data_IF_825990391664
#
_entry.id   IF_825990391664
#
_cell.length_a   1.000
_cell.length_b   1.000
_cell.length_c   1.000
_cell.angle_alpha   90.00
_cell.angle_beta   90.00
_cell.angle_gamma   90.00
#
_symmetry.space_group_name_H-M   'P 1'
#
loop_
_entity.id
_entity.type
_entity.pdbx_description
1 polymer ?
#
# COMPACT_ATOMS: atom_id res chain seq x y z
N UNK A 1 -28.27 -20.01 1.51
CA UNK A 1 -26.73 -20.21 1.72
C UNK A 1 -26.12 -19.01 0.65
N UNK A 2 -26.62 -18.39 -0.73
CA UNK A 2 -26.22 -18.02 -1.99
C UNK A 2 -25.50 -16.29 -1.70
N UNK A 3 -26.65 -15.68 -0.33
CA UNK A 3 -25.84 -14.49 0.00
C UNK A 3 -24.74 -14.30 0.40
N UNK A 4 -24.27 -15.13 1.45
CA UNK A 4 -23.24 -15.35 2.54
C UNK A 4 -22.02 -15.92 1.69
N UNK A 5 -22.17 -16.83 0.59
CA UNK A 5 -20.93 -16.66 -0.17
C UNK A 5 -20.32 -15.66 -1.11
N UNK A 6 -21.33 -14.65 -1.45
CA UNK A 6 -20.89 -13.62 -1.49
C UNK A 6 -19.66 -12.28 -1.25
N UNK A 7 -19.75 -12.56 0.13
CA UNK A 7 -19.20 -11.71 1.11
C UNK A 7 -17.67 -12.58 1.91
N UNK A 8 -17.65 -14.04 1.39
CA UNK A 8 -15.89 -14.61 2.18
C UNK A 8 -15.12 -14.49 0.66
N UNK A 9 -13.92 -14.25 1.11
CA UNK A 9 -13.28 -14.43 0.62
C UNK A 9 -12.87 -15.94 0.26
N UNK A 10 -12.34 -16.54 -1.29
CA UNK A 10 -12.28 -17.42 -2.12
C UNK A 10 -11.92 -18.53 -0.76
N UNK A 11 -10.48 -18.09 -0.08
CA UNK A 11 -10.29 -19.43 0.75
C UNK A 11 -11.17 -19.86 1.99
N UNK A 12 -11.90 -18.76 2.36
CA UNK A 12 -13.24 -18.41 3.30
C UNK A 12 -14.47 -19.78 2.58
N UNK A 13 -14.93 -19.88 1.73
CA UNK A 13 -15.61 -20.10 1.05
C UNK A 13 -15.59 -21.73 0.77
N UNK A 14 -14.27 -21.97 0.79
CA UNK A 14 -13.84 -23.31 0.75
C UNK A 14 -14.09 -23.99 1.63
N UNK A 15 -13.73 -23.45 2.48
CA UNK A 15 -13.80 -23.73 4.16
C UNK A 15 -15.36 -23.83 4.06
N UNK A 16 -16.18 -23.20 4.24
CA UNK A 16 -17.76 -23.28 4.50
C UNK A 16 -18.03 -24.20 3.17
N UNK A 17 -17.94 -24.76 2.61
CA UNK A 17 -17.91 -25.87 1.76
C UNK A 17 -17.29 -27.03 1.78
N UNK A 18 -16.20 -27.07 2.63
CA UNK A 18 -15.70 -28.11 3.55
C UNK A 18 -16.33 -28.86 4.63
N UNK A 19 -16.73 -28.04 5.39
CA UNK A 19 -18.07 -27.35 6.31
C UNK A 19 -19.04 -28.34 6.01
N UNK A 20 -19.56 -28.21 5.46
CA UNK A 20 -20.81 -28.64 4.78
C UNK A 20 -21.12 -29.87 4.30
N UNK A 21 -19.89 -30.13 3.90
CA UNK A 21 -19.24 -31.80 3.24
C UNK A 21 -19.51 -32.73 4.81
N UNK A 22 -18.68 -32.23 5.45
CA UNK A 22 -17.83 -32.58 6.70
C UNK A 22 -19.11 -32.91 7.99
N UNK A 23 -20.15 -31.59 7.75
CA UNK A 23 -21.25 -32.32 8.24
C UNK A 23 -22.32 -32.98 7.51
N UNK A 24 -22.80 -32.95 6.69
CA UNK A 24 -23.33 -34.01 5.55
C UNK A 24 -22.65 -35.35 5.81
N UNK A 25 -21.51 -35.77 6.12
CA UNK A 25 -20.91 -37.23 5.64
C UNK A 25 -21.34 -37.32 7.90
N UNK A 26 -21.31 -37.00 8.41
CA UNK A 26 -21.91 -36.80 9.31
C UNK A 26 -23.65 -36.73 9.98
N UNK A 27 -24.26 -37.28 9.22
CA UNK A 27 -25.59 -36.59 8.11
C UNK A 27 -25.82 -35.72 9.59
N UNK A 28 -25.24 -34.92 9.56
CA UNK A 28 -26.09 -33.08 10.05
C UNK A 28 -26.71 -32.48 9.18
N UNK A 29 -27.30 -31.45 9.18
CA UNK A 29 -28.30 -30.97 7.95
C UNK A 29 -27.64 -29.34 8.32
N UNK A 30 -27.17 -28.85 9.40
CA UNK A 30 -26.62 -27.68 9.95
C UNK A 30 -25.37 -27.24 9.91
N UNK A 31 -24.37 -26.35 9.30
CA UNK A 31 -23.53 -26.08 9.73
C UNK A 31 -23.63 -24.82 10.94
N UNK A 32 -22.34 -25.53 12.32
CA UNK A 32 -22.51 -24.42 13.49
C UNK A 32 -21.25 -23.92 12.79
N UNK A 33 -20.36 -22.78 14.19
CA UNK A 33 -19.45 -22.15 14.51
C UNK A 33 -18.23 -22.90 14.37
N UNK A 34 -18.38 -23.83 14.88
CA UNK A 34 -17.11 -25.03 15.44
C UNK A 34 -16.89 -25.69 14.07
N UNK A 35 -18.02 -26.41 13.27
CA UNK A 35 -17.72 -27.11 12.16
C UNK A 35 -16.96 -25.89 11.25
N UNK A 36 -17.17 -24.79 11.24
CA UNK A 36 -16.95 -23.46 9.81
C UNK A 36 -15.13 -23.29 10.71
N UNK A 37 -15.10 -22.95 11.59
CA UNK A 37 -13.81 -22.77 11.91
C UNK A 37 -12.84 -23.87 12.25
N UNK A 38 -13.04 -25.68 12.48
CA UNK A 38 -12.34 -26.42 12.00
C UNK A 38 -12.00 -26.37 10.62
N UNK A 39 -13.01 -26.12 9.91
CA UNK A 39 -12.90 -26.25 8.23
C UNK A 39 -11.76 -25.16 7.76
N UNK A 40 -12.05 -24.20 8.24
CA UNK A 40 -11.08 -22.96 8.39
C UNK A 40 -9.61 -23.23 8.51
N UNK A 41 -9.43 -23.81 9.63
CA UNK A 41 -8.37 -24.48 10.06
C UNK A 41 -7.23 -25.38 9.04
N UNK A 42 -8.40 -25.99 8.87
CA UNK A 42 -7.87 -27.20 7.65
C UNK A 42 -7.97 -26.29 5.97
N UNK A 43 -8.60 -25.59 5.78
CA UNK A 43 -8.24 -24.84 4.49
C UNK A 43 -7.20 -24.05 4.19
N UNK A 44 -7.15 -23.52 5.13
CA UNK A 44 -6.04 -22.05 5.65
C UNK A 44 -4.94 -22.18 6.19
N UNK A 45 -3.74 -22.96 5.73
CA UNK A 45 -2.12 -23.13 6.81
C UNK A 45 -1.98 -21.74 6.90
N UNK A 46 -2.59 -20.95 6.52
CA UNK A 46 -1.81 -19.19 6.34
C UNK A 46 -1.99 -19.16 8.17
N UNK A 47 -3.71 -19.40 8.67
CA UNK A 47 -4.07 -18.89 9.34
C UNK A 47 -3.17 -19.85 10.97
N UNK A 48 -2.86 -21.13 10.47
CA UNK A 48 -2.72 -22.27 11.03
C UNK A 48 -1.15 -21.68 11.50
N UNK A 49 0.07 -21.32 10.67
CA UNK A 49 0.90 -20.61 10.82
C UNK A 49 0.66 -19.69 11.61
N UNK A 50 0.00 -18.46 11.33
CA UNK A 50 0.02 -17.51 12.14
C UNK A 50 -0.74 -17.55 13.67
N UNK A 51 -1.48 -18.23 13.97
CA UNK A 51 -1.44 -18.85 15.38
C UNK A 51 -0.61 -19.61 16.10
N UNK A 52 0.13 -20.39 15.39
CA UNK A 52 1.48 -20.56 16.01
C UNK A 52 2.51 -20.29 16.12
N UNK A 53 2.82 -18.83 15.37
CA UNK A 53 3.52 -17.71 15.78
C UNK A 53 2.84 -17.22 17.01
N UNK A 54 1.75 -16.68 17.16
CA UNK A 54 1.43 -16.03 17.76
C UNK A 54 1.11 -16.36 19.26
N UNK A 55 1.45 -18.01 19.46
CA UNK A 55 2.04 -18.67 21.04
C UNK A 55 0.45 -19.47 21.20
N UNK A 56 -0.09 -19.61 19.91
CA UNK A 56 -1.34 -20.67 19.93
C UNK A 56 -1.34 -22.12 20.39
N UNK A 57 -1.53 -22.91 21.16
CA UNK A 57 -1.51 -24.22 21.10
C UNK A 57 -2.76 -24.80 20.40
N UNK A 58 -2.09 -25.07 19.25
CA UNK A 58 -3.75 -25.73 17.75
C UNK A 58 -4.47 -26.70 18.33
N UNK A 59 -3.15 -27.44 19.71
CA UNK A 59 -4.08 -29.24 19.95
C UNK A 59 -5.10 -28.79 20.67
N UNK A 60 -4.58 -27.80 22.08
CA UNK A 60 -5.61 -27.13 22.17
C UNK A 60 -7.03 -26.63 21.75
N UNK A 61 -6.82 -26.19 20.94
CA UNK A 61 -7.41 -24.94 20.10
C UNK A 61 -8.59 -26.31 19.25
N UNK A 62 -7.88 -27.16 18.42
CA UNK A 62 -9.27 -28.19 18.25
C UNK A 62 -9.38 -29.11 19.09
N UNK A 63 -9.39 -29.22 19.83
CA UNK A 63 -10.23 -29.95 21.28
C UNK A 63 -11.22 -29.53 21.69
N UNK A 64 -10.94 -28.21 22.08
CA UNK A 64 -11.74 -26.80 22.68
C UNK A 64 -12.73 -26.74 21.51
N UNK A 65 -12.54 -26.48 20.63
CA UNK A 65 -13.59 -26.66 19.19
C UNK A 65 -14.51 -27.70 19.46
N UNK A 66 -13.73 -28.75 19.01
CA UNK A 66 -14.67 -29.89 19.14
C UNK A 66 -15.52 -30.49 20.29
N UNK A 67 -14.45 -30.06 21.68
CA UNK A 67 -15.22 -30.07 23.02
C UNK A 67 -16.48 -29.38 22.57
N UNK A 68 -16.97 -28.05 22.16
CA UNK A 68 -17.81 -27.31 22.27
C UNK A 68 -18.91 -27.69 21.09
N UNK A 69 -18.61 -28.47 20.11
CA UNK A 69 -19.71 -29.23 19.12
C UNK A 69 -20.99 -29.57 19.77
N UNK A 70 -21.89 -29.22 19.12
CA UNK A 70 -23.21 -30.40 19.27
C UNK A 70 -23.13 -31.53 19.49
N UNK A 71 -23.73 -32.68 20.01
CA UNK A 71 -23.67 -33.38 20.07
C UNK A 71 -25.09 -33.86 19.06
N UNK A 72 -26.30 -33.23 19.42
CA UNK A 72 -27.03 -33.34 18.89
C UNK A 72 -27.29 -31.92 17.51
N UNK A 73 -27.49 -32.11 16.46
CA UNK A 73 -27.96 -31.06 15.63
C UNK A 73 -29.05 -30.34 15.71
N UNK A 74 -29.25 -29.46 16.28
CA UNK A 74 -29.86 -28.40 16.97
C UNK A 74 -31.23 -27.80 15.32
N UNK A 75 -32.07 -28.25 15.52
CA UNK A 75 -32.71 -27.50 13.79
C UNK A 75 -33.30 -26.31 14.14
N UNK A 76 -33.10 -26.08 12.46
CA UNK A 76 -33.95 -24.17 12.26
C UNK A 76 -32.86 -22.82 12.62
N UNK A 77 -32.03 -23.00 11.52
CA UNK A 77 -31.91 -21.85 10.88
C UNK A 77 -32.61 -21.94 9.52
N UNK A 78 -32.61 -20.53 9.44
CA UNK A 78 -33.51 -20.79 7.63
C UNK A 78 -32.16 -20.58 6.70
N UNK A 79 -32.01 -22.34 6.29
CA UNK A 79 -30.93 -22.60 5.50
C UNK A 79 -30.22 -23.48 5.99
N UNK A 80 -28.69 -23.38 5.51
CA UNK A 80 -27.49 -24.85 5.87
C UNK A 80 -26.78 -23.82 6.99
N UNK A 81 -27.15 -23.32 7.60
CA UNK A 81 -26.12 -22.38 8.45
C UNK A 81 -26.97 -22.07 9.98
N UNK A 82 -26.26 -22.98 10.79
CA UNK A 82 -26.47 -22.53 12.07
C UNK A 82 -26.84 -20.32 12.38
N UNK A 83 -28.00 -20.22 13.38
CA UNK A 83 -28.10 -18.42 14.00
C UNK A 83 -26.65 -18.44 14.70
N UNK A 84 -26.17 -19.26 15.27
CA UNK A 84 -24.81 -18.36 15.59
C UNK A 84 -23.48 -17.97 14.43
N UNK A 85 -23.47 -19.09 13.75
CA UNK A 85 -22.45 -18.79 12.53
C UNK A 85 -22.77 -17.30 11.94
N UNK A 86 -24.12 -17.24 11.30
CA UNK A 86 -24.88 -15.94 10.43
C UNK A 86 -24.46 -14.62 11.49
N UNK A 87 -24.27 -15.04 12.77
CA UNK A 87 -24.76 -13.99 13.72
C UNK A 87 -23.35 -13.27 13.75
N UNK A 88 -22.42 -14.41 13.71
CA UNK A 88 -20.74 -14.06 13.97
C UNK A 88 -20.32 -13.19 12.54
N UNK A 89 -20.82 -13.97 11.42
CA UNK A 89 -20.42 -13.49 10.20
C UNK A 89 -21.55 -12.25 9.94
N UNK A 90 -22.09 -11.75 10.33
CA UNK A 90 -23.25 -10.27 10.19
C UNK A 90 -22.50 -9.59 11.10
N UNK A 91 -22.14 -9.64 12.55
CA UNK A 91 -21.21 -8.71 13.18
C UNK A 91 -20.05 -8.31 12.56
N UNK A 92 -18.83 -9.40 11.84
CA UNK A 92 -17.93 -9.00 11.30
C UNK A 92 -17.98 -8.32 9.58
N UNK A 93 -19.40 -8.73 9.15
CA UNK A 93 -19.57 -7.73 8.33
C UNK A 93 -19.98 -5.96 8.61
N UNK A 94 -20.65 -6.23 9.52
CA UNK A 94 -21.14 -5.21 10.23
C UNK A 94 -20.05 -4.19 10.24
N UNK A 95 -18.96 -3.96 10.84
CA UNK A 95 -17.64 -3.68 11.30
C UNK A 95 -16.86 -3.44 10.10
N UNK A 96 -16.55 -3.84 8.87
CA UNK A 96 -15.45 -3.38 7.61
C UNK A 96 -16.54 -3.25 6.54
N UNK A 97 -15.65 -2.47 5.97
CA UNK A 97 -16.38 -1.76 4.77
C UNK A 97 -15.25 -2.73 3.48
N UNK A 98 -14.65 -3.82 4.09
CA UNK A 98 -13.93 -4.50 2.83
C UNK A 98 -15.18 -5.52 2.28
N UNK A 99 -14.73 -5.33 0.71
CA UNK A 99 -15.76 -6.00 -0.11
C UNK A 99 -15.89 -7.69 0.02
N UNK A 100 -14.78 -8.07 0.73
CA UNK A 100 -15.07 -9.85 1.33
C UNK A 100 -14.27 -9.92 2.68
N UNK A 101 -15.06 -10.94 3.44
CA UNK A 101 -14.13 -11.74 4.67
C UNK A 101 -13.29 -12.63 4.33
N UNK A 102 -12.37 -12.07 4.95
CA UNK A 102 -11.08 -12.80 4.85
C UNK A 102 -10.81 -13.83 6.06
N UNK A 103 -10.04 -14.47 6.37
CA UNK A 103 -9.73 -15.34 7.38
C UNK A 103 -9.29 -14.33 8.56
N UNK A 104 -8.08 -13.26 8.98
CA UNK A 104 -8.28 -12.98 9.72
C UNK A 104 -8.98 -11.57 10.19
N UNK A 105 -10.02 -11.05 9.31
CA UNK A 105 -11.37 -10.61 9.74
C UNK A 105 -12.12 -11.38 10.19
N UNK A 106 -12.64 -12.57 9.89
CA UNK A 106 -13.20 -13.65 10.38
C UNK A 106 -13.02 -13.84 12.11
N UNK A 107 -11.40 -14.17 12.08
CA UNK A 107 -11.09 -14.68 13.35
C UNK A 107 -10.85 -13.48 14.67
N UNK A 108 -10.72 -12.26 14.22
CA UNK A 108 -10.80 -10.58 14.85
C UNK A 108 -12.67 -10.68 15.03
N UNK A 109 -13.20 -10.74 14.32
CA UNK A 109 -14.68 -10.59 14.50
C UNK A 109 -15.54 -11.66 15.58
N UNK A 110 -14.78 -13.15 15.42
CA UNK A 110 -14.71 -14.07 16.46
C UNK A 110 -14.62 -13.72 18.08
N UNK A 111 -13.61 -13.39 18.20
CA UNK A 111 -12.55 -12.65 19.61
C UNK A 111 -13.39 -11.57 19.94
N UNK A 112 -13.68 -10.47 19.09
CA UNK A 112 -13.70 -8.98 19.42
C UNK A 112 -15.14 -8.69 19.56
N UNK A 113 -15.86 -9.38 18.57
CA UNK A 113 -17.28 -8.48 17.88
C UNK A 113 -18.46 -9.78 18.18
N UNK A 114 -17.93 -10.93 18.12
CA UNK A 114 -19.19 -11.94 18.60
C UNK A 114 -19.62 -12.07 19.90
N UNK A 115 -19.84 -10.93 20.66
CA UNK A 115 -20.12 -11.20 22.41
C UNK A 115 -20.93 -12.38 22.76
N UNK A 116 -22.02 -12.69 21.64
CA UNK A 116 -22.53 -13.98 22.09
C UNK A 116 -21.68 -15.52 22.25
N UNK A 117 -20.58 -15.19 21.64
CA UNK A 117 -19.71 -16.13 21.48
C UNK A 117 -18.62 -16.33 22.18
N UNK A 118 -18.69 -15.19 22.79
CA UNK A 118 -17.00 -15.13 23.77
C UNK A 118 -17.05 -15.92 25.21
N UNK A 119 -18.23 -16.87 25.67
CA UNK A 119 -18.34 -17.34 26.64
C UNK A 119 -17.95 -18.82 26.31
N UNK A 120 -17.65 -19.27 24.62
CA UNK A 120 -16.82 -20.11 24.57
C UNK A 120 -15.39 -20.33 24.65
N UNK A 121 -15.23 -21.70 24.85
CA UNK A 121 -13.52 -21.74 25.15
C UNK A 121 -12.69 -21.75 24.75
N UNK A 122 -12.87 -22.26 23.08
CA UNK A 122 -12.37 -21.67 21.60
C UNK A 122 -11.84 -20.34 21.47
N UNK A 123 -12.66 -19.41 21.84
CA UNK A 123 -12.30 -18.04 21.62
C UNK A 123 -11.61 -17.70 23.04
N UNK A 124 -11.59 -18.10 24.39
CA UNK A 124 -10.48 -17.40 25.05
C UNK A 124 -9.09 -18.15 25.01
N UNK A 125 -9.08 -19.69 23.83
CA UNK A 125 -7.45 -19.57 23.33
C UNK A 125 -7.39 -18.55 22.41
N UNK A 126 -8.19 -18.39 21.54
CA UNK A 126 -7.78 -17.02 20.26
C UNK A 126 -7.66 -16.08 21.15
N UNK A 127 -7.93 -15.62 22.30
CA UNK A 127 -7.98 -14.28 22.89
C UNK A 127 -6.10 -13.87 23.16
N UNK A 128 -5.37 -14.73 23.48
CA UNK A 128 -4.01 -15.10 23.09
C UNK A 128 -3.20 -13.71 22.10
N UNK A 129 -3.90 -13.96 21.33
CA UNK A 129 -3.71 -13.22 20.04
C UNK A 129 -3.67 -11.84 20.17
N UNK A 130 -2.76 -10.70 20.51
CA UNK A 130 -2.90 -9.37 20.59
C UNK A 130 -3.29 -8.93 19.63
N UNK A 131 -2.52 -9.14 18.38
CA UNK A 131 -2.53 -8.03 16.72
C UNK A 131 -2.89 -8.87 15.54
N UNK A 132 -4.32 -8.73 15.19
CA UNK A 132 -4.96 -9.34 13.77
C UNK A 132 -3.89 -9.12 12.48
N UNK A 133 -3.49 -10.03 12.01
CA UNK A 133 -3.36 -9.05 11.10
C UNK A 133 -4.28 -8.42 9.99
N UNK A 134 -4.57 -6.72 9.84
CA UNK A 134 -5.70 -6.13 9.32
C UNK A 134 -5.09 -6.07 7.40
N UNK A 135 -6.47 -6.22 7.26
CA UNK A 135 -6.30 -6.61 5.32
C UNK A 135 -6.17 -4.89 5.09
N UNK A 136 -5.95 -3.44 5.73
CA UNK A 136 -5.82 -2.74 5.59
C UNK A 136 -4.49 -2.11 5.83
N UNK A 137 -3.33 -2.86 6.19
CA UNK A 137 -1.85 -2.34 6.74
C UNK A 137 -0.65 -3.04 6.52
N UNK A 138 -0.78 -4.47 6.57
CA UNK A 138 0.22 -5.55 6.68
C UNK A 138 0.00 -6.48 5.37
N UNK A 139 0.64 -5.87 4.79
CA UNK A 139 1.03 -7.15 3.77
C UNK A 139 2.10 -7.46 4.43
N UNK A 140 2.21 -8.95 5.08
CA UNK A 140 3.09 -9.40 4.99
C UNK A 140 3.63 -9.84 3.58
N UNK A 141 4.45 -9.68 3.27
CA UNK A 141 4.72 -9.77 1.81
C UNK A 141 5.02 -11.79 2.28
N UNK A 142 4.20 -12.43 1.57
CA UNK A 142 4.24 -13.92 1.67
C UNK A 142 5.11 -14.12 0.56
N UNK A 143 6.12 -14.79 0.57
CA UNK A 143 7.57 -15.34 -0.36
C UNK A 143 5.90 -15.36 -1.72
N UNK A 144 6.47 -14.36 -2.62
CA UNK A 144 5.76 -14.17 -3.71
C UNK A 144 5.04 -15.16 -4.35
N UNK A 145 3.42 -14.59 -3.68
CA UNK A 145 2.52 -15.74 -4.62
C UNK A 145 2.51 -15.46 -6.29
N UNK A 146 2.40 -16.47 -6.62
CA UNK A 146 3.21 -16.28 -8.53
C UNK A 146 1.78 -15.62 -9.20
N UNK A 147 1.03 -15.09 -8.40
CA UNK A 147 -0.39 -14.54 -8.90
C UNK A 147 -0.86 -12.81 -8.24
N UNK A 148 0.01 -12.47 -7.54
CA UNK A 148 0.06 -10.87 -7.49
C UNK A 148 0.67 -10.46 -9.16
N UNK A 149 -0.31 -9.95 -9.79
CA UNK A 149 0.29 -9.17 -11.24
C UNK A 149 2.02 -8.30 -10.78
N UNK A 150 2.90 -8.61 -10.58
CA UNK A 150 4.01 -7.96 -10.47
C UNK A 150 3.82 -6.36 -11.59
N UNK A 151 4.56 -5.49 -10.49
CA UNK A 151 4.32 -3.93 -11.42
C UNK A 151 5.68 -4.84 -12.45
N UNK A 152 5.47 -4.59 -14.33
CA UNK A 152 5.59 -4.63 -14.94
C UNK A 152 7.27 -4.33 -15.05
N UNK A 153 8.51 -5.47 -14.66
CA UNK A 153 9.88 -4.44 -14.99
C UNK A 153 10.07 -4.44 -16.46
N UNK A 154 10.41 -3.13 -16.69
CA UNK A 154 11.02 -2.93 -18.23
C UNK A 154 12.42 -2.05 -18.24
N UNK A 155 13.21 -2.63 -18.55
CA UNK A 155 15.04 -1.89 -18.57
C UNK A 155 15.32 -2.54 -20.23
N UNK A 156 15.17 -1.33 -20.93
CA UNK A 156 15.88 -1.13 -22.05
C UNK A 156 17.02 -0.12 -22.21
N UNK A 157 17.06 0.62 -21.34
CA UNK A 157 18.38 1.68 -21.74
C UNK A 157 19.45 1.40 -21.29
N UNK A 158 20.51 1.24 -22.02
CA UNK A 158 21.87 0.81 -21.92
C UNK A 158 22.63 0.86 -20.77
N UNK A 159 22.26 2.33 -20.00
CA UNK A 159 22.92 2.76 -19.05
C UNK A 159 22.26 2.05 -17.54
N UNK A 160 21.31 1.77 -18.21
CA UNK A 160 20.60 0.89 -16.68
C UNK A 160 21.38 -0.65 -16.51
N UNK A 161 21.21 -1.08 -18.01
CA UNK A 161 22.09 -2.44 -18.02
C UNK A 161 23.69 -2.20 -17.78
N UNK A 162 24.31 -1.37 -18.14
CA UNK A 162 25.67 -0.80 -17.82
C UNK A 162 26.03 -1.00 -16.20
N UNK A 163 25.24 -0.23 -15.91
CA UNK A 163 24.81 -0.38 -13.96
C UNK A 163 25.11 -1.54 -13.88
N UNK A 164 24.25 -2.23 -13.87
CA UNK A 164 23.97 -3.39 -13.46
C UNK A 164 25.07 -4.46 -13.46
N UNK A 165 25.52 -4.59 -15.03
CA UNK A 165 27.02 -5.25 -14.59
C UNK A 165 28.02 -4.68 -13.85
N UNK A 166 28.21 -3.63 -13.98
CA UNK A 166 29.17 -2.93 -13.01
C UNK A 166 28.72 -3.13 -11.81
N UNK A 167 27.60 -3.22 -11.32
CA UNK A 167 27.18 -3.87 -9.50
C UNK A 167 28.00 -5.66 -9.41
N UNK A 168 27.61 -6.13 -10.36
CA UNK A 168 28.01 -7.43 -10.55
C UNK A 168 28.90 -7.69 -10.54
N UNK A 169 30.12 -6.84 -11.52
CA UNK A 169 31.25 -7.09 -11.50
C UNK A 169 31.98 -6.88 -9.69
N UNK A 170 31.35 -5.43 -9.43
CA UNK A 170 32.08 -5.10 -8.30
C UNK A 170 31.70 -5.89 -7.01
N UNK A 171 30.61 -6.12 -6.76
CA UNK A 171 30.20 -7.50 -5.78
C UNK A 171 30.46 -8.92 -6.40
N UNK A 172 31.53 -9.06 -7.70
CA UNK A 172 31.97 -10.25 -7.35
C UNK A 172 33.24 -10.25 -7.31
N UNK A 173 33.91 -8.64 -7.82
CA UNK A 173 35.16 -8.63 -7.41
C UNK A 173 35.69 -8.49 -6.02
N UNK A 174 35.02 -7.91 -5.02
CA UNK A 174 35.32 -7.66 -3.84
C UNK A 174 34.02 -8.44 -2.83
N UNK A 175 35.26 -9.33 -2.08
CA UNK A 175 34.30 -10.37 -1.08
C UNK A 175 33.61 -9.50 -0.54
N UNK A 176 34.39 -8.20 0.60
CA UNK A 176 34.16 -7.29 1.34
C UNK A 176 33.38 -5.90 0.71
N UNK A 177 33.23 -6.20 -0.58
CA UNK A 177 32.46 -5.56 -0.85
C UNK A 177 31.43 -4.69 -0.24
N UNK A 178 30.81 -3.15 -0.17
CA UNK A 178 30.78 -2.71 0.37
C UNK A 178 29.68 -1.37 -0.75
N UNK A 179 28.29 -2.14 -1.25
CA UNK A 179 28.11 -1.07 -2.71
C UNK A 179 26.76 -0.15 -1.92
N UNK A 180 26.43 1.11 -2.71
CA UNK A 180 25.27 1.87 -2.62
C UNK A 180 24.92 2.61 -3.92
N UNK A 181 24.02 2.18 -4.64
CA UNK A 181 23.46 2.40 -5.71
C UNK A 181 22.30 3.58 -4.98
N UNK A 182 22.62 4.89 -5.23
CA UNK A 182 21.97 6.21 -4.95
C UNK A 182 20.79 6.68 -5.99
N UNK A 183 20.16 7.26 -5.46
CA UNK A 183 19.55 7.95 -7.07
C UNK A 183 17.73 8.45 -6.20
N UNK A 184 17.46 9.20 -7.09
CA UNK A 184 16.01 10.42 -6.87
C UNK A 184 15.31 9.09 -6.45
N UNK A 185 13.94 9.85 -5.19
CA UNK A 185 12.86 8.89 -5.11
C UNK A 185 12.21 9.13 -6.75
N UNK A 186 11.61 7.08 -6.88
CA UNK A 186 10.75 6.82 -7.85
C UNK A 186 11.81 6.78 -9.09
N UNK A 187 13.47 6.71 -9.27
CA UNK A 187 14.05 6.21 -9.89
C UNK A 187 13.98 4.92 -10.80
N UNK A 188 13.51 3.92 -10.16
CA UNK A 188 13.16 2.63 -10.60
C UNK A 188 13.94 1.76 -10.03
N UNK A 189 14.66 2.02 -9.01
CA UNK A 189 15.56 1.52 -7.90
C UNK A 189 15.41 0.00 -8.00
N UNK A 190 14.33 -0.31 -7.44
CA UNK A 190 13.64 -1.36 -6.84
C UNK A 190 13.14 -2.23 -8.50
N UNK A 191 12.88 -1.77 -8.92
CA UNK A 191 12.75 -2.39 -10.44
C UNK A 191 14.07 -2.55 -11.30
N UNK A 192 15.06 -1.76 -11.19
CA UNK A 192 15.93 -2.33 -11.54
C UNK A 192 16.56 -3.36 -10.59
N UNK A 193 16.78 -3.19 -9.43
CA UNK A 193 16.94 -4.53 -7.97
C UNK A 193 16.32 -5.54 -9.22
N UNK A 194 14.94 -5.45 -9.31
CA UNK A 194 14.78 -6.99 -9.83
C UNK A 194 15.16 -7.70 -11.00
N UNK A 195 15.18 -6.64 -12.10
CA UNK A 195 16.02 -7.15 -13.12
C UNK A 195 17.50 -7.63 -12.79
N UNK A 196 18.37 -7.36 -11.77
CA UNK A 196 19.37 -7.75 -11.31
C UNK A 196 19.26 -9.17 -10.76
N UNK A 197 18.60 -9.19 -10.16
CA UNK A 197 18.23 -10.34 -8.94
C UNK A 197 17.75 -11.61 -10.13
N UNK A 198 17.09 -11.06 -11.27
CA UNK A 198 16.64 -12.07 -12.34
C UNK A 198 17.85 -13.03 -13.11
N UNK A 199 19.40 -12.18 -13.06
CA UNK A 199 20.07 -12.69 -13.75
C UNK A 199 20.72 -14.04 -13.38
N UNK A 200 20.99 -15.10 -14.27
CA UNK A 200 21.65 -16.69 -13.22
C UNK A 200 23.09 -15.85 -13.35
N UNK A 201 23.45 -16.76 -11.96
CA UNK A 201 25.04 -16.88 -11.74
C UNK A 201 25.25 -15.79 -10.39
N UNK A 202 24.21 -15.40 -9.70
CA UNK A 202 24.39 -14.24 -8.91
C UNK A 202 23.50 -15.18 -7.30
N UNK A 203 24.42 -14.95 -6.51
CA UNK A 203 23.73 -15.70 -5.58
C UNK A 203 23.62 -14.44 -4.29
N UNK A 204 22.61 -14.27 -3.48
CA UNK A 204 21.87 -13.11 -2.82
C UNK A 204 20.90 -13.43 -1.72
N UNK A 205 21.06 -12.72 -0.64
CA UNK A 205 19.94 -12.89 0.03
C UNK A 205 18.99 -11.16 0.73
N UNK A 206 18.06 -10.84 0.24
CA UNK A 206 17.23 -9.75 0.39
C UNK A 206 16.75 -9.70 1.60
N UNK A 207 17.45 -8.93 2.74
CA UNK A 207 16.99 -8.62 3.97
C UNK A 207 16.61 -6.84 4.23
N UNK A 208 15.09 -7.26 4.78
CA UNK A 208 14.78 -6.15 5.17
C UNK A 208 15.06 -5.36 6.80
N UNK A 209 16.19 -4.77 7.04
CA UNK A 209 16.25 -4.58 8.12
C UNK A 209 15.92 -4.48 9.46
N UNK A 210 14.50 -3.49 9.25
CA UNK A 210 13.37 -2.59 9.80
C UNK A 210 12.47 -3.70 10.36
N UNK A 211 12.36 -5.17 9.94
CA UNK A 211 11.61 -6.10 10.50
C UNK A 211 12.71 -6.78 11.63
N UNK A 212 12.04 -7.01 12.73
CA UNK A 212 13.25 -7.22 13.99
C UNK A 212 12.85 -8.65 13.87
N UNK A 213 12.02 -9.64 13.64
CA UNK A 213 11.74 -10.94 13.62
C UNK A 213 12.03 -11.59 12.29
N UNK A 214 12.56 -10.89 10.54
CA UNK A 214 13.66 -11.20 10.17
C UNK A 214 14.43 -11.38 10.42
N UNK A 215 14.93 -10.60 10.98
CA UNK A 215 16.60 -10.18 11.47
C UNK A 215 16.69 -11.45 12.86
N UNK A 216 16.00 -11.58 13.37
CA UNK A 216 15.75 -12.72 14.79
C UNK A 216 15.78 -13.85 13.76
N UNK A 217 15.12 -13.90 12.84
CA UNK A 217 14.94 -15.88 11.97
C UNK A 217 16.60 -16.38 11.64
N UNK A 218 17.50 -15.02 11.39
CA UNK A 218 18.47 -15.17 10.85
C UNK A 218 19.70 -15.74 11.28
N UNK A 219 18.90 -15.83 12.53
CA UNK A 219 19.89 -17.10 13.73
C UNK A 219 20.83 -18.17 13.32
N UNK A 220 19.88 -18.79 11.96
CA UNK A 220 20.33 -20.03 11.64
C UNK A 220 21.60 -19.28 10.13
N UNK A 221 22.73 -19.41 10.86
CA UNK A 221 24.05 -18.83 9.81
C UNK A 221 23.54 -19.59 8.30
N UNK A 222 23.73 -18.47 7.67
CA UNK A 222 23.37 -18.65 6.42
C UNK A 222 24.74 -19.20 5.95
N UNK A 223 24.45 -20.97 5.88
CA UNK A 223 25.61 -21.70 5.65
C UNK A 223 25.59 -21.95 4.09
N UNK A 224 26.77 -21.27 3.32
CA UNK A 224 26.85 -21.39 2.20
C UNK A 224 26.58 -23.02 1.96
N UNK A 225 25.96 -22.92 0.48
CA UNK A 225 25.57 -24.76 0.25
C UNK A 225 26.60 -25.70 -0.16
N UNK A 226 27.35 -26.26 1.12
CA UNK A 226 28.27 -26.79 1.21
C UNK A 226 28.58 -27.85 -0.04
N UNK A 227 29.58 -27.38 -0.97
CA UNK A 227 30.47 -27.89 -1.72
C UNK A 227 31.38 -27.81 -2.05
N UNK A 228 32.78 -28.64 -1.98
CA UNK A 228 33.85 -28.63 -2.26
C UNK A 228 34.29 -27.71 -3.79
N UNK A 229 34.23 -26.08 -3.17
CA UNK A 229 34.78 -25.12 -4.10
C UNK A 229 34.24 -24.22 -3.52
N UNK A 230 35.41 -22.58 -3.21
CA UNK A 230 35.25 -22.00 -2.88
C UNK A 230 33.84 -21.29 -2.85
N UNK A 231 33.69 -21.68 -1.58
CA UNK A 231 31.80 -21.17 -1.65
C UNK A 231 31.78 -19.55 -1.58
N UNK A 232 31.36 -18.93 -2.76
CA UNK A 232 31.30 -17.49 -2.87
C UNK A 232 29.85 -16.91 -1.67
N UNK A 233 29.97 -16.44 -0.65
CA UNK A 233 28.65 -15.88 0.21
C UNK A 233 28.01 -15.05 -0.57
N UNK A 234 26.84 -15.03 -0.32
CA UNK A 234 25.80 -14.71 -1.41
C UNK A 234 25.98 -13.08 -0.76
N UNK A 235 25.31 -12.17 -1.91
CA UNK A 235 25.23 -11.07 -1.42
C UNK A 235 24.26 -10.41 -0.71
N UNK A 236 24.56 -9.70 0.96
CA UNK A 236 23.58 -9.22 1.09
C UNK A 236 22.99 -7.47 0.48
N UNK A 237 21.29 -7.91 0.47
CA UNK A 237 20.45 -7.04 -0.49
C UNK A 237 20.18 -5.94 0.48
N UNK A 238 20.00 -4.73 0.63
CA UNK A 238 19.57 -3.99 1.40
C UNK A 238 18.35 -3.09 0.70
N UNK A 239 16.93 -2.59 0.34
CA UNK A 239 16.60 -2.25 -0.77
C UNK A 239 15.76 -1.32 0.25
N UNK A 240 16.02 0.41 0.10
CA UNK A 240 15.55 1.61 0.52
C UNK A 240 16.36 1.54 2.21
N UNK A 241 17.70 1.31 1.70
CA UNK A 241 18.37 1.39 2.93
C UNK A 241 19.84 2.97 2.67
N UNK A 242 19.56 3.91 2.97
CA UNK A 242 20.74 4.63 2.72
C UNK A 242 21.79 4.67 4.25
N UNK A 243 23.25 4.79 3.35
CA UNK A 243 24.00 4.57 4.82
C UNK A 243 23.79 5.44 5.76
N UNK A 244 23.00 6.45 5.83
CA UNK A 244 22.55 7.14 7.62
C UNK A 244 21.34 6.25 7.97
N UNK A 245 20.44 5.54 7.15
CA UNK A 245 19.24 4.61 7.67
C UNK A 245 20.09 3.76 8.34
N UNK A 246 21.20 2.80 7.95
CA UNK A 246 22.19 2.01 8.39
C UNK A 246 22.87 1.79 9.71
N UNK A 247 23.14 3.17 9.73
CA UNK A 247 23.89 3.99 11.14
C UNK A 247 23.04 3.74 12.55
N UNK A 248 21.48 4.27 11.83
CA UNK A 248 20.54 4.44 12.99
C UNK A 248 19.96 3.20 13.22
N UNK A 249 20.14 2.35 12.52
CA UNK A 249 19.91 1.12 12.75
C UNK A 249 20.93 0.29 13.66
N UNK A 250 21.64 0.11 13.04
CA UNK A 250 23.18 -0.19 14.00
C UNK A 250 23.10 0.50 15.20
N UNK A 251 22.92 1.44 15.41
CA UNK A 251 22.99 2.07 16.93
C UNK A 251 21.17 1.57 17.81
N UNK A 252 20.84 1.10 17.38
CA UNK A 252 19.73 0.74 18.49
C UNK A 252 20.21 -0.56 19.25
N UNK A 253 19.84 0.09 21.00
CA UNK A 253 20.62 -0.74 21.86
C UNK A 253 20.10 -2.19 21.83
N UNK A 254 19.06 -2.65 21.49
CA UNK A 254 18.57 -3.98 21.28
C UNK A 254 18.79 -4.58 20.06
N UNK A 255 19.37 -4.10 18.96
CA UNK A 255 19.15 -4.41 17.46
C UNK A 255 19.94 -5.36 17.51
N UNK A 256 19.79 -6.79 16.95
CA UNK A 256 20.94 -7.69 16.04
C UNK A 256 21.11 -7.28 14.97
N UNK A 257 20.44 -6.01 14.30
CA UNK A 257 20.84 -5.94 13.06
C UNK A 257 22.75 -5.26 12.82
N UNK A 258 23.70 -4.91 13.94
CA UNK A 258 24.61 -4.81 14.48
C UNK A 258 25.82 -5.80 13.86
N UNK A 259 25.42 -6.92 14.58
CA UNK A 259 25.78 -8.30 14.99
C UNK A 259 25.85 -8.99 13.58
N UNK A 260 24.31 -9.18 12.95
CA UNK A 260 24.14 -9.44 11.49
C UNK A 260 25.17 -8.56 10.45
N UNK A 261 25.27 -7.54 10.48
CA UNK A 261 26.02 -6.68 9.45
C UNK A 261 27.10 -6.44 9.81
N UNK A 262 27.45 -6.60 10.57
CA UNK A 262 29.10 -6.98 10.97
C UNK A 262 29.55 -8.40 11.17
N UNK A 263 28.68 -8.96 11.27
CA UNK A 263 29.15 -10.57 10.85
C UNK A 263 28.74 -11.11 9.49
N UNK A 264 28.70 -9.98 8.85
CA UNK A 264 28.76 -10.75 7.55
C UNK A 264 29.89 -11.01 6.61
N UNK A 265 29.70 -12.15 6.01
CA UNK A 265 31.15 -11.96 5.14
C UNK A 265 31.28 -12.42 3.84
N UNK A 266 29.86 -11.79 3.01
CA UNK A 266 29.56 -11.68 2.18
C UNK A 266 29.53 -10.11 1.60
N UNK A 267 29.57 -9.75 -0.01
CA UNK A 267 29.32 -8.27 -0.52
C UNK A 267 28.21 -7.59 0.14
N UNK A 268 27.86 -6.27 0.61
CA UNK A 268 26.82 -5.68 0.76
C UNK A 268 26.25 -4.90 -0.21
N UNK A 269 24.99 -5.01 -1.02
CA UNK A 269 24.41 -3.86 -2.10
C UNK A 269 22.95 -2.74 -0.66
N UNK A 270 23.43 -1.64 -1.27
CA UNK A 270 22.23 -0.93 -0.29
C UNK A 270 21.84 -0.07 -1.34
N UNK A 271 20.60 -0.02 -1.39
CA UNK A 271 19.75 0.72 -2.73
C UNK A 271 18.91 1.88 -2.04
N UNK A 272 18.65 3.28 -2.22
CA UNK A 272 18.18 4.26 -1.35
C UNK A 272 18.02 5.67 -2.27
N UNK A 273 16.91 6.58 -1.65
CA UNK A 273 17.63 7.72 -2.36
C UNK A 273 18.60 8.49 -1.15
N UNK A 274 19.72 9.29 -2.08
CA UNK A 274 19.91 10.32 -2.11
C UNK A 274 19.66 11.49 -1.33
N UNK A 275 18.29 11.58 -0.92
CA UNK A 275 17.49 12.62 -0.73
C UNK A 275 18.09 13.49 0.42
N UNK A 276 18.43 12.31 1.73
CA UNK A 276 18.67 12.63 3.27
C UNK A 276 19.88 12.42 3.50
N UNK A 277 20.96 11.86 2.22
CA UNK A 277 22.42 11.94 2.86
C UNK A 277 23.12 13.21 2.81
N UNK A 278 23.40 13.90 3.76
CA UNK A 278 23.52 15.18 4.24
C UNK A 278 25.65 15.18 3.89
N UNK A 279 25.88 13.90 3.01
CA UNK A 279 27.42 14.03 2.16
C UNK A 279 28.54 13.09 3.24
N UNK A 280 29.61 13.03 2.65
CA UNK A 280 30.68 12.12 3.19
C UNK A 280 31.22 11.54 4.38
N UNK A 281 30.33 12.28 5.35
CA UNK A 281 30.55 12.03 6.86
C UNK A 281 29.86 11.41 7.36
N UNK A 282 28.67 10.58 6.81
CA UNK A 282 27.65 9.76 7.45
C UNK A 282 28.63 8.43 6.64
N UNK A 283 28.92 8.25 4.93
CA UNK A 283 29.79 7.45 4.41
C UNK A 283 30.88 6.80 5.18
N UNK A 284 31.53 7.66 5.46
CA UNK A 284 32.98 7.89 6.10
C UNK A 284 32.72 6.87 7.50
N UNK A 285 31.70 7.23 8.41
CA UNK A 285 31.27 6.99 9.80
C UNK A 285 31.20 5.29 9.57
N UNK A 286 30.19 4.83 8.06
CA UNK A 286 29.66 3.61 8.05
C UNK A 286 30.93 2.70 7.62
N UNK A 287 32.02 3.33 6.82
CA UNK A 287 33.32 2.52 6.26
C UNK A 287 34.14 2.44 7.94
N UNK A 288 34.39 3.17 8.67
CA UNK A 288 34.88 3.17 9.99
C UNK A 288 34.21 2.07 10.84
N UNK A 289 33.02 1.83 10.86
CA UNK A 289 32.72 0.95 11.66
C UNK A 289 32.59 -0.44 11.33
N UNK A 290 32.38 -0.94 9.67
CA UNK A 290 31.79 -2.11 9.25
C UNK A 290 33.59 -1.96 8.54
N UNK A 291 34.75 -1.69 8.85
CA UNK A 291 35.59 -1.85 8.36
C UNK A 291 36.10 -2.13 6.42
N UNK A 292 34.80 -1.61 5.68
CA UNK A 292 34.67 -1.96 4.59
C UNK A 292 34.40 -0.77 3.73
N UNK A 293 34.92 -0.18 2.53
CA UNK A 293 34.89 0.92 1.80
C UNK A 293 33.83 1.01 1.23
N UNK A 294 33.23 1.92 1.53
CA UNK A 294 31.86 2.32 0.47
C UNK A 294 32.07 3.12 -0.58
N UNK A 295 31.49 2.06 -1.59
CA UNK A 295 31.78 2.42 -3.25
C UNK A 295 30.32 2.76 -3.21
N UNK A 296 30.19 4.20 -3.82
CA UNK A 296 28.51 5.15 -4.20
C UNK A 296 28.47 4.53 -6.11
N UNK A 297 27.27 4.09 -6.66
CA UNK A 297 27.17 4.20 -7.65
C UNK A 297 25.93 5.01 -7.68
N UNK A 298 25.73 6.11 -8.89
CA UNK A 298 24.40 6.85 -9.05
C UNK A 298 23.74 6.13 -10.41
N UNK A 299 22.37 6.24 -10.01
CA UNK A 299 21.27 5.59 -11.06
C UNK A 299 21.21 6.91 -11.97
N UNK A 300 21.50 6.25 -13.21
CA UNK A 300 21.06 6.97 -14.38
C UNK A 300 19.85 7.10 -14.64
N UNK A 301 20.14 8.52 -15.20
CA UNK A 301 18.65 8.99 -15.41
C UNK A 301 17.86 8.24 -16.80
N UNK A 302 16.95 8.28 -17.09
CA UNK A 302 15.69 7.93 -17.78
C UNK A 302 15.56 8.25 -19.25
N UNK A 303 15.99 7.83 -20.22
CA UNK A 303 15.84 8.05 -21.48
C UNK A 303 14.11 8.70 -21.77
N UNK A 304 14.04 9.23 -22.86
CA UNK A 304 12.61 8.89 -23.33
C UNK A 304 12.02 7.74 -23.91
N UNK A 305 12.74 6.84 -24.32
CA UNK A 305 12.74 5.41 -25.23
C UNK A 305 12.10 4.24 -23.75
N UNK A 306 13.41 4.39 -22.50
CA UNK A 306 12.40 3.86 -21.38
C UNK A 306 11.25 4.13 -20.42
N UNK A 307 10.90 5.25 -20.72
CA UNK A 307 9.98 6.46 -20.24
C UNK A 307 8.51 5.66 -21.09
N UNK A 308 8.99 5.69 -22.17
CA UNK A 308 7.77 5.10 -23.56
C UNK A 308 7.69 3.54 -23.37
N UNK A 309 8.42 3.05 -22.70
CA UNK A 309 8.44 0.81 -22.56
C UNK A 309 7.55 1.23 -21.18
N UNK A 310 8.44 1.99 -20.05
CA UNK A 310 7.76 1.67 -18.93
C UNK A 310 6.32 1.90 -19.03
N UNK A 311 5.91 2.99 -19.70
CA UNK A 311 4.20 3.49 -19.81
C UNK A 311 3.35 2.51 -20.54
N UNK A 312 4.11 1.96 -21.70
CA UNK A 312 3.45 0.92 -22.49
C UNK A 312 3.20 -0.33 -21.70
N UNK A 313 4.62 -0.65 -21.04
CA UNK A 313 3.96 -1.81 -19.98
C UNK A 313 3.53 -1.40 -18.61
N UNK A 314 2.67 -0.28 -18.30
CA UNK A 314 2.02 0.04 -17.24
C UNK A 314 0.42 0.24 -17.72
N UNK A 315 0.52 0.52 -18.91
CA UNK A 315 -1.28 1.16 -19.36
C UNK A 315 -2.11 -0.10 -19.47
N UNK A 316 -2.27 -1.36 -19.42
CA UNK A 316 -3.23 -2.32 -19.54
C UNK A 316 -3.44 -2.15 -17.94
N UNK A 317 -2.65 -2.13 -17.16
CA UNK A 317 -2.62 -2.32 -15.44
C UNK A 317 -3.72 -0.61 -14.63
N UNK A 318 -3.02 0.30 -15.28
CA UNK A 318 -4.06 2.02 -15.76
C UNK A 318 -4.93 1.61 -16.10
N UNK A 319 -5.37 1.35 -17.47
CA UNK A 319 -6.84 0.97 -17.71
C UNK A 319 -7.81 0.57 -17.13
N UNK A 320 -6.93 -0.77 -16.27
CA UNK A 320 -8.14 -1.44 -15.88
C UNK A 320 -8.15 -1.43 -14.55
N UNK A 321 -7.49 -0.69 -13.74
CA UNK A 321 -7.66 0.08 -12.19
C UNK A 321 -8.72 1.18 -12.28
N UNK A 322 -8.62 2.41 -13.82
CA UNK A 322 -9.53 3.26 -13.53
C UNK A 322 -10.55 3.17 -14.66
N UNK A 323 -10.79 1.99 -15.06
CA UNK A 323 -11.75 1.99 -16.09
C UNK A 323 -11.99 3.22 -17.36
N UNK A 324 -10.50 3.02 -17.42
CA UNK A 324 -10.61 4.37 -18.69
C UNK A 324 -9.42 3.52 -19.84
N UNK A 325 -9.30 4.41 -21.28
CA UNK A 325 -8.51 4.12 -22.16
C UNK A 325 -7.77 5.68 -22.08
N UNK A 326 -6.17 5.23 -22.23
CA UNK A 326 -5.06 5.91 -22.60
C UNK A 326 -4.97 6.70 -23.73
N UNK A 327 -5.13 7.89 -24.15
CA UNK A 327 -4.81 8.13 -25.93
C UNK A 327 -3.47 7.72 -26.35
N UNK A 328 -3.62 7.30 -27.41
CA UNK A 328 -1.44 7.50 -27.63
C UNK A 328 -1.07 8.80 -27.49
N UNK A 329 -1.86 9.83 -27.72
CA UNK A 329 -1.21 11.18 -27.89
C UNK A 329 -0.71 11.63 -26.19
N UNK A 330 -1.60 10.98 -25.17
CA UNK A 330 -1.07 11.20 -23.82
C UNK A 330 -0.66 10.13 -23.50
N UNK A 331 -0.21 9.42 -23.95
CA UNK A 331 1.24 8.29 -23.66
C UNK A 331 2.81 8.88 -23.97
N UNK A 332 2.37 9.60 -25.62
CA UNK A 332 3.26 10.35 -26.36
C UNK A 332 3.67 11.62 -25.75
N UNK A 333 2.82 12.14 -24.99
CA UNK A 333 3.53 13.38 -24.47
C UNK A 333 3.51 13.44 -22.89
N UNK A 334 3.28 12.20 -22.05
CA UNK A 334 4.14 11.83 -20.69
C UNK A 334 4.99 11.23 -20.91
N UNK A 335 5.13 10.39 -22.20
CA UNK A 335 7.13 10.09 -22.01
C UNK A 335 7.92 11.33 -22.49
N UNK A 336 7.48 12.33 -23.19
CA UNK A 336 8.30 12.77 -23.71
C UNK A 336 8.42 14.19 -22.89
N UNK A 337 7.47 14.52 -22.13
CA UNK A 337 7.38 15.59 -21.24
C UNK A 337 8.30 15.63 -19.88
N UNK A 338 9.65 16.33 -19.52
CA UNK A 338 10.24 16.25 -18.26
C UNK A 338 9.80 17.58 -17.94
N UNK A 339 9.67 17.07 -16.14
CA UNK A 339 9.72 18.53 -15.43
C UNK A 339 10.13 18.19 -14.29
N UNK A 340 10.99 18.91 -13.41
CA UNK A 340 11.70 18.52 -12.00
C UNK A 340 10.09 17.46 -11.06
N UNK A 341 8.68 17.76 -11.07
CA UNK A 341 8.32 16.88 -10.37
C UNK A 341 7.75 15.70 -11.22
N UNK A 342 8.30 15.38 -12.41
CA UNK A 342 7.85 14.34 -13.21
C UNK A 342 8.96 13.26 -14.09
N UNK A 343 10.21 14.03 -13.54
CA UNK A 343 11.39 13.59 -14.75
C UNK A 343 12.08 12.56 -14.23
N UNK A 344 11.00 11.46 -12.54
CA UNK A 344 11.63 10.25 -12.48
C UNK A 344 10.55 9.23 -13.08
N UNK A 345 10.78 8.03 -12.93
CA UNK A 345 9.28 7.31 -13.43
C UNK A 345 8.50 7.20 -12.63
N UNK A 346 8.65 6.55 -11.63
CA UNK A 346 7.74 7.28 -10.40
C UNK A 346 7.05 8.24 -10.74
N UNK A 347 7.74 9.40 -10.50
CA UNK A 347 6.73 10.37 -10.63
C UNK A 347 5.98 10.97 -12.29
N UNK A 348 5.93 10.01 -13.01
CA UNK A 348 5.64 9.95 -13.98
C UNK A 348 4.32 9.28 -14.31
N UNK A 349 4.46 8.07 -13.54
CA UNK A 349 3.25 7.20 -13.12
C UNK A 349 2.39 7.76 -12.60
N UNK A 350 2.78 8.17 -11.20
CA UNK A 350 2.14 8.94 -10.30
C UNK A 350 1.06 10.16 -11.03
N UNK A 351 1.38 10.79 -11.52
CA UNK A 351 1.00 11.70 -12.28
C UNK A 351 0.33 11.31 -13.35
N UNK A 352 0.44 9.93 -14.43
CA UNK A 352 -0.96 9.39 -14.45
C UNK A 352 -1.72 8.82 -13.88
N UNK A 353 -1.48 8.70 -13.15
CA UNK A 353 -2.61 8.00 -11.51
C UNK A 353 -3.51 8.67 -11.32
N UNK A 354 -2.70 10.59 -11.14
CA UNK A 354 -3.56 11.31 -10.68
C UNK A 354 -4.88 11.99 -11.61
N UNK A 355 -4.32 11.77 -12.95
CA UNK A 355 -5.13 12.42 -14.15
C UNK A 355 -6.07 11.12 -14.10
N UNK A 356 -6.01 10.00 -14.28
CA UNK A 356 -6.60 8.81 -14.38
C UNK A 356 -7.63 8.90 -13.36
N UNK A 357 -7.35 9.09 -12.02
CA UNK A 357 -8.13 9.17 -10.74
C UNK A 357 -9.20 10.59 -10.53
N UNK A 358 -8.58 11.36 -11.80
CA UNK A 358 -9.96 12.55 -11.32
C UNK A 358 -10.60 12.87 -12.63
N UNK A 359 -10.26 12.22 -13.84
CA UNK A 359 -11.04 11.71 -15.13
C UNK A 359 -12.10 10.46 -14.42
N UNK A 360 -11.81 9.68 -13.75
CA UNK A 360 -12.53 8.30 -13.33
C UNK A 360 -13.59 8.94 -12.12
N UNK A 361 -13.26 10.39 -11.68
CA UNK A 361 -14.13 11.15 -10.74
C UNK A 361 -14.75 11.76 -11.62
N UNK A 362 -14.43 12.92 -12.48
CA UNK A 362 -15.52 13.46 -13.78
C UNK A 362 -15.98 12.56 -14.40
N UNK A 363 -16.02 11.47 -14.83
CA UNK A 363 -16.71 10.63 -15.16
C UNK A 363 -17.99 9.98 -14.73
N UNK A 364 -17.64 10.04 -13.57
CA UNK A 364 -18.89 9.38 -12.17
C UNK A 364 -19.54 10.11 -11.84
N UNK A 365 -18.77 11.26 -11.27
CA UNK A 365 -19.73 12.41 -10.45
C UNK A 365 -20.31 13.78 -11.21
N UNK A 366 -19.96 13.46 -12.24
CA UNK A 366 -19.37 14.98 -13.06
C UNK A 366 -18.68 16.63 -12.78
N UNK A 367 -18.69 17.58 -13.28
CA UNK A 367 -17.84 18.53 -12.75
C UNK A 367 -18.01 18.61 -11.61
N UNK A 368 -16.90 19.06 -10.63
CA UNK A 368 -17.20 19.55 -9.31
C UNK A 368 -18.12 20.94 -8.74
N UNK A 369 -17.64 21.77 -9.82
CA UNK A 369 -18.64 22.72 -10.04
C UNK A 369 -20.20 22.65 -10.19
N UNK A 370 -20.31 21.30 -11.06
CA UNK A 370 -21.89 21.15 -11.03
C UNK A 370 -22.80 20.71 -10.05
N UNK A 371 -22.11 19.72 -9.25
CA UNK A 371 -22.14 18.81 -7.79
C UNK A 371 -22.20 19.89 -6.76
N UNK A 372 -21.66 20.98 -6.63
CA UNK A 372 -21.57 22.20 -5.91
C UNK A 372 -23.10 23.18 -6.12
N UNK A 373 -23.31 23.27 -7.24
CA UNK A 373 -24.09 23.85 -7.58
C UNK A 373 -25.56 23.04 -7.76
N UNK A 374 -25.62 21.99 -7.37
CA UNK A 374 -26.78 20.91 -7.39
C UNK A 374 -27.48 21.14 -5.89
N UNK A 375 -26.14 20.89 -4.90
CA UNK A 375 -26.00 20.94 -3.87
C UNK A 375 -26.78 22.54 -3.00
N UNK A 376 -26.49 23.47 -3.85
CA UNK A 376 -27.13 24.72 -3.43
C UNK A 376 -28.24 24.94 -4.02
N UNK A 377 -28.76 24.34 -5.26
CA UNK A 377 -29.96 24.69 -5.72
C UNK A 377 -30.99 23.46 -4.73
N UNK A 378 -31.17 22.02 -4.23
CA UNK A 378 -31.75 21.67 -3.38
C UNK A 378 -31.84 22.54 -1.77
N UNK A 379 -31.13 23.09 -1.59
CA UNK A 379 -31.01 24.35 -0.20
C UNK A 379 -32.36 25.21 -0.43
N UNK A 380 -31.79 25.62 -1.93
CA UNK A 380 -32.98 26.68 -2.40
C UNK A 380 -34.03 26.29 -2.64
N UNK A 381 -34.13 25.21 -3.43
CA UNK A 381 -35.98 24.08 -3.15
C UNK A 381 -36.44 24.62 -2.19
N UNK A 382 -35.83 23.72 -1.52
CA UNK A 382 -36.59 23.26 0.53
C UNK A 382 -36.74 24.88 1.23
N UNK A 383 -36.16 25.88 0.54
CA UNK A 383 -36.26 27.03 1.39
C UNK A 383 -37.99 27.56 0.64
N UNK A 384 -38.01 27.52 -0.74
CA UNK A 384 -38.91 27.43 -1.63
C UNK A 384 -39.98 26.58 -1.27
N UNK A 385 -39.86 25.77 -0.41
CA UNK A 385 -41.13 24.99 -0.01
C UNK A 385 -41.62 25.51 1.35
N UNK A 386 -40.88 25.61 1.98
CA UNK A 386 -41.30 26.47 2.82
C UNK A 386 -42.02 27.85 3.09
N UNK A 387 -41.44 28.58 2.53
CA UNK A 387 -41.95 29.91 2.34
C UNK A 387 -43.14 29.81 1.39
N UNK A 388 -43.46 28.63 0.58
CA UNK A 388 -44.96 28.57 0.57
C UNK A 388 -45.98 27.99 1.37
N UNK A 389 -45.09 27.25 2.03
CA UNK A 389 -46.30 26.19 3.33
C UNK A 389 -46.41 27.44 4.48
N UNK A 390 -45.54 28.85 4.25
CA UNK A 390 -45.93 30.36 5.40
C UNK A 390 -46.95 30.83 4.84
N UNK A 391 -47.07 30.72 2.88
CA UNK A 391 -48.26 32.07 2.83
C UNK A 391 -47.16 33.07 1.75
N UNK A 392 -45.70 32.78 2.12
CA UNK A 392 -44.66 34.09 1.87
C UNK A 392 -44.31 33.20 0.16
N UNK A 393 -43.70 35.41 -0.14
CA UNK A 393 -43.42 35.12 -1.76
C UNK A 393 -42.59 34.60 -2.07
N UNK A 394 -42.09 33.79 -2.98
CA UNK A 394 -41.20 32.87 -3.38
C UNK A 394 -40.75 33.04 -4.37
N UNK A 395 -41.15 34.65 -5.20
CA UNK A 395 -40.83 34.78 -6.70
C UNK A 395 -39.12 34.85 -6.53
N UNK A 396 -38.65 35.87 -5.53
CA UNK A 396 -36.87 35.87 -4.99
C UNK A 396 -36.30 34.22 -5.54
N UNK A 397 -36.65 33.73 -4.60
CA UNK A 397 -36.00 32.40 -4.34
C UNK A 397 -36.53 31.78 -5.83
N UNK A 398 -37.02 31.56 -6.23
CA UNK A 398 -37.72 30.84 -8.19
C UNK A 398 -36.72 31.33 -8.74
N UNK A 399 -36.27 32.89 -8.63
CA UNK A 399 -35.65 33.72 -9.84
C UNK A 399 -33.85 32.83 -9.33
N UNK A 400 -33.85 32.68 -8.12
CA UNK A 400 -32.06 32.72 -7.68
C UNK A 400 -32.14 30.45 -7.80
N UNK A 401 -33.10 30.27 -8.18
CA UNK A 401 -33.34 28.85 -8.33
C UNK A 401 -32.45 28.83 -10.17
N UNK A 402 -34.07 29.21 -10.88
CA UNK A 402 -33.36 29.42 -12.41
C UNK A 402 -31.96 30.20 -12.66
N UNK A 403 -31.77 30.71 -11.92
CA UNK A 403 -30.23 31.21 -12.09
C UNK A 403 -29.46 29.99 -11.96
N UNK A 404 -29.40 29.59 -11.05
CA UNK A 404 -28.51 28.00 -10.53
C UNK A 404 -28.75 26.92 -11.58
N UNK A 405 -30.06 26.69 -12.16
CA UNK A 405 -30.16 25.85 -13.37
C UNK A 405 -29.52 25.82 -14.41
N UNK A 406 -29.02 27.23 -15.19
CA UNK A 406 -28.92 28.26 -15.51
C UNK A 406 -27.18 27.50 -16.04
N UNK A 407 -26.31 27.71 -14.80
CA UNK A 407 -24.90 27.74 -14.09
C UNK A 407 -24.57 26.55 -14.02
N UNK A 408 -25.24 25.67 -13.44
CA UNK A 408 -25.46 24.41 -13.28
C UNK A 408 -25.54 23.38 -14.92
N UNK A 409 -26.38 24.07 -15.90
CA UNK A 409 -25.86 23.51 -17.51
C UNK A 409 -24.99 23.65 -17.83
N UNK A 410 -24.38 24.90 -17.53
CA UNK A 410 -22.88 25.83 -18.16
C UNK A 410 -22.04 24.83 -18.00
N UNK A 411 -21.99 25.02 -16.60
CA UNK A 411 -20.71 23.64 -16.04
C UNK A 411 -20.75 22.05 -16.52
N UNK A 412 -22.11 21.95 -16.60
CA UNK A 412 -22.12 20.10 -16.93
C UNK A 412 -21.50 20.45 -19.06
N UNK A 413 -21.58 21.33 -20.00
CA UNK A 413 -21.63 21.45 -21.00
C UNK A 413 -20.07 20.44 -21.55
N UNK A 414 -19.12 20.37 -21.49
CA UNK A 414 -18.39 19.95 -21.37
C UNK A 414 -18.18 18.42 -20.97
N UNK A 415 -18.64 17.97 -19.50
CA UNK A 415 -19.43 16.86 -19.94
C UNK A 415 -20.55 16.11 -20.60
N UNK A 416 -21.24 16.41 -20.90
CA UNK A 416 -22.17 16.18 -21.96
C UNK A 416 -21.52 15.86 -22.99
N UNK A 417 -20.63 16.77 -23.37
CA UNK A 417 -20.10 16.99 -24.90
C UNK A 417 -19.28 15.19 -24.94
N UNK A 418 -18.13 15.54 -23.92
CA UNK A 418 -17.26 14.38 -23.47
C UNK A 418 -17.89 12.96 -23.73
N UNK A 419 -19.33 12.60 -22.92
CA UNK A 419 -20.16 11.94 -22.93
C UNK A 419 -20.69 11.97 -24.11
N UNK A 420 -21.19 12.83 -25.20
CA UNK A 420 -21.93 12.60 -26.48
C UNK A 420 -20.66 11.72 -27.63
N UNK A 421 -19.28 12.50 -27.15
CA UNK A 421 -18.50 12.07 -28.39
C UNK A 421 -17.72 10.90 -28.29
N UNK A 422 -18.14 10.12 -26.50
CA UNK A 422 -17.98 8.74 -26.56
C UNK A 422 -16.10 8.88 -26.07
N UNK A 423 -15.95 10.23 -25.48
CA UNK A 423 -14.42 10.11 -24.41
C UNK A 423 -14.40 10.46 -23.36
N UNK A 424 -15.25 10.58 -22.38
CA UNK A 424 -15.78 10.76 -20.97
C UNK A 424 -14.94 10.06 -20.02
N UNK A 425 -14.35 8.34 -20.98
CA UNK A 425 -13.42 7.75 -19.93
C UNK A 425 -11.76 7.36 -21.02
N UNK A 426 -11.78 8.42 -21.68
CA UNK A 426 -10.54 8.16 -22.33
C UNK A 426 -10.06 9.68 -22.17
N UNK A 427 -8.14 9.51 -21.53
CA UNK A 427 -7.71 10.38 -21.03
C UNK A 427 -7.03 10.82 -22.64
N UNK A 428 -7.02 12.36 -22.12
CA UNK A 428 -6.25 13.00 -23.39
C UNK A 428 -5.08 14.10 -22.68
N UNK A 429 -4.43 14.37 -23.69
CA UNK A 429 -3.33 15.21 -23.10
C UNK A 429 -3.75 16.44 -22.39
N UNK A 430 -4.82 17.01 -22.81
CA UNK A 430 -5.73 18.07 -22.01
C UNK A 430 -5.60 17.80 -20.74
N UNK A 431 -6.34 16.72 -19.71
CA UNK A 431 -6.31 16.06 -18.89
C UNK A 431 -4.98 16.18 -18.16
N UNK A 432 -3.84 15.52 -18.94
CA UNK A 432 -2.77 15.22 -18.17
C UNK A 432 -1.84 16.62 -17.88
N UNK A 433 -2.11 17.91 -18.82
CA UNK A 433 -1.88 19.45 -18.81
C UNK A 433 -2.37 19.97 -17.53
N UNK A 434 -3.87 19.68 -16.79
CA UNK A 434 -4.31 20.42 -15.89
C UNK A 434 -3.99 19.85 -15.04
N UNK A 435 -3.52 18.59 -14.89
CA UNK A 435 -3.08 17.63 -13.31
C UNK A 435 -1.54 18.37 -12.83
N UNK A 436 -1.10 18.63 -14.26
CA UNK A 436 0.65 18.66 -13.59
C UNK A 436 0.20 20.16 -13.26
N UNK A 437 -0.24 21.05 -13.87
CA UNK A 437 -0.39 22.49 -13.28
C UNK A 437 -1.03 22.92 -12.52
N UNK A 438 -1.95 21.80 -11.76
CA UNK A 438 -2.63 21.82 -10.68
C UNK A 438 -1.94 21.49 -9.52
N UNK A 439 -0.76 20.28 -9.84
CA UNK A 439 0.43 19.74 -9.16
C UNK A 439 1.53 20.49 -9.02
N UNK A 440 1.59 21.36 -9.83
CA UNK A 440 2.43 22.65 -9.70
C UNK A 440 2.51 23.73 -8.68
N UNK A 441 1.23 24.24 -9.07
CA UNK A 441 0.62 25.13 -8.56
C UNK A 441 0.63 24.87 -6.77
N UNK A 442 0.16 23.52 -6.36
CA UNK A 442 -0.39 23.29 -5.17
C UNK A 442 1.08 22.89 -3.96
N UNK A 443 2.45 22.97 -5.41
CA UNK A 443 3.93 22.51 -4.42
C UNK A 443 4.50 24.47 -4.39
N UNK A 444 3.46 25.53 -5.14
CA UNK A 444 4.60 26.41 -5.42
C UNK A 444 3.63 27.23 -4.51
N UNK A 445 2.60 27.08 -4.04
CA UNK A 445 1.68 27.61 -2.68
C UNK A 445 2.22 28.48 -2.12
N UNK A 446 2.06 29.83 -1.88
CA UNK A 446 3.15 30.61 -0.45
C UNK A 446 3.21 30.22 0.46
N UNK A 447 4.09 30.11 0.65
CA UNK A 447 4.81 29.79 2.37
C UNK A 447 4.63 30.67 3.01
N UNK A 448 3.45 30.36 3.90
CA UNK A 448 3.00 31.35 4.59
C UNK A 448 4.04 31.79 6.04
N UNK A 449 4.52 32.93 5.55
CA UNK A 449 5.40 33.60 6.78
C UNK A 449 3.95 34.08 8.13
N UNK A 450 3.85 33.65 8.65
CA UNK A 450 3.03 33.63 9.36
C UNK A 450 4.11 33.58 10.75
N UNK A 451 5.12 33.40 10.65
CA UNK A 451 5.99 33.13 11.39
C UNK A 451 6.86 34.44 12.71
N UNK A 452 6.96 35.58 11.38
CA UNK A 452 7.75 36.72 11.81
C UNK A 452 6.93 37.85 12.59
N UNK A 453 5.16 37.63 12.95
CA UNK A 453 4.70 38.86 13.26
C UNK A 453 4.97 38.67 14.57
N UNK A 454 5.24 37.48 15.59
CA UNK A 454 5.48 37.38 17.12
C UNK A 454 6.89 37.81 17.07
N UNK A 455 7.88 37.37 15.73
CA UNK A 455 9.44 37.54 17.26
C UNK A 455 9.47 38.87 16.62
N UNK A 456 9.20 40.03 16.02
CA UNK A 456 9.25 41.50 15.67
C UNK A 456 8.72 42.20 17.07
N UNK A 457 7.71 41.38 17.52
CA UNK A 457 6.85 42.14 19.06
C UNK A 457 7.94 41.82 20.02
N UNK A 458 8.64 41.33 20.27
CA UNK A 458 9.81 40.95 21.42
C UNK A 458 10.95 41.84 21.12
N UNK A 459 11.39 42.10 20.47
CA UNK A 459 12.72 42.95 20.28
C UNK A 459 12.88 44.27 20.10
N UNK A 460 11.37 45.30 20.11
CA UNK A 460 11.23 46.52 20.71
C UNK A 460 11.19 46.65 22.31
N UNK A 461 11.50 46.34 23.37
CA UNK A 461 11.44 46.55 24.36
C UNK A 461 12.71 46.48 25.33
N UNK A 462 13.51 46.33 24.54
CA UNK A 462 14.70 46.20 25.22
C UNK A 462 15.96 47.54 24.91
N UNK A 463 15.58 48.39 24.21
CA UNK A 463 16.43 49.37 24.36
C UNK A 463 15.87 50.80 25.47
N UNK A 464 16.23 50.60 26.60
CA UNK A 464 15.94 51.41 27.46
C UNK A 464 17.43 52.92 27.47
N UNK A 465 17.50 54.16 27.72
CA UNK A 465 17.97 55.27 27.34
C UNK A 465 19.28 55.35 28.75
N UNK A 466 20.42 54.57 27.90
CA UNK A 466 21.56 55.06 28.23
C UNK A 466 22.51 56.10 28.30
N UNK A 467 22.44 56.87 29.37
CA UNK A 467 22.97 58.30 29.85
C UNK A 467 24.31 58.83 29.35
N UNK A 468 24.00 59.77 28.07
CA UNK A 468 25.61 60.92 27.84
C UNK A 468 25.68 61.47 29.19
N UNK A 469 26.88 61.43 29.42
CA UNK A 469 27.76 62.07 30.65
C UNK A 469 29.34 61.16 30.92
N UNK A 470 30.15 61.64 30.17
CA UNK A 470 31.71 61.80 30.32
C UNK A 470 32.28 61.75 29.65
#
# INVERSE_FOLDING_TARGET
MDDWQGCLAPQCQTALLQARNNVASRGGSVITVEDYLLALLDAVPEAVSFLKRQGVDLDELIRTIQGEQPIVAEVRGDGDLSSQLIYWVSCTREATDQPWLDWPLLLHGLVHLAERLQDKAYVAVLEVVSHWPSAAGEACTPPASPDQPFSPVTVTDPAWLQLAEDVVVALSANRNGLIWVAGPRGSGKTAWLRMLLASPGFSWVQMDLRRQAEVMASDQPVVPPGGDGVAQWPAMILDNVAPLDLLELMSMPDGAVRELVTGWQGPILMLASNDRDKGRTDSNRLTAILGRELETMAMPGVSEAQRRAILTAHQPAIEKRWNLQLSPAAMEYAASRQTRSIATPGGMLEWLHRAAARLDLFASRGPLEAVALAAEHDTLRRQSLVALARGECAERVELQIQQLDLEQAAAEVVWHERKRSGTLRRLLVEDLRQELERWVAARSGPVHYVLNCEQQQGDTLGAGPGNLYS
#
